data_IF_312422642540
#
_entry.id   IF_312422642540
#
_cell.length_a   1.000
_cell.length_b   1.000
_cell.length_c   1.000
_cell.angle_alpha   90.00
_cell.angle_beta   90.00
_cell.angle_gamma   90.00
#
_symmetry.space_group_name_H-M   'P 1'
#
loop_
_entity.id
_entity.type
_entity.pdbx_description
1 polymer ?
#
# COMPACT_ATOMS: atom_id res chain seq x y z
N UNK A 1 -5.84 12.52 -0.25
CA UNK A 1 -4.20 12.45 0.47
C UNK A 1 -3.39 12.03 -0.24
N UNK A 2 -2.14 12.47 0.09
CA UNK A 2 -1.06 11.78 -1.03
C UNK A 2 -0.05 10.87 -0.27
N UNK A 3 0.20 9.77 -0.65
CA UNK A 3 0.72 8.71 0.33
C UNK A 3 2.27 9.41 0.76
N UNK A 4 2.75 10.61 -0.11
CA UNK A 4 3.98 11.23 0.03
C UNK A 4 3.98 12.16 1.46
N UNK A 5 2.93 11.65 1.89
CA UNK A 5 2.42 12.84 3.06
C UNK A 5 2.89 12.26 4.23
N UNK A 6 2.05 10.53 4.20
CA UNK A 6 2.07 10.55 5.45
C UNK A 6 3.34 9.80 6.10
N UNK A 7 3.30 9.79 7.42
CA UNK A 7 4.16 9.75 8.71
C UNK A 7 5.09 8.41 8.47
N UNK A 8 6.56 8.22 8.24
CA UNK A 8 6.91 7.02 8.64
C UNK A 8 7.04 6.47 9.95
N UNK A 9 7.61 5.34 9.61
CA UNK A 9 7.45 4.40 9.01
C UNK A 9 5.68 4.30 8.98
N UNK A 10 6.04 3.63 7.95
CA UNK A 10 4.81 3.15 7.00
C UNK A 10 4.44 1.45 6.66
N UNK A 11 3.42 1.05 7.21
CA UNK A 11 3.04 -0.63 6.81
C UNK A 11 1.60 -0.23 6.01
N UNK A 12 2.13 -1.22 5.07
CA UNK A 12 0.84 -1.65 4.83
C UNK A 12 -0.08 -3.19 4.86
N UNK A 13 -0.88 -3.04 5.22
CA UNK A 13 -1.86 -4.09 5.84
C UNK A 13 -2.94 -4.74 4.67
N UNK A 14 -2.81 -5.76 4.22
CA UNK A 14 -3.66 -6.52 3.41
C UNK A 14 -5.21 -6.36 3.74
N UNK A 15 -5.93 -6.29 2.64
CA UNK A 15 -8.13 -6.49 2.57
C UNK A 15 -8.04 -7.12 3.63
N UNK A 16 -7.50 -8.27 4.36
CA UNK A 16 -7.78 -9.64 5.19
C UNK A 16 -7.06 -9.57 6.26
N UNK A 17 -6.34 -8.48 6.38
CA UNK A 17 -5.66 -8.66 7.68
C UNK A 17 -4.62 -10.11 7.43
N UNK A 18 -4.53 -10.41 6.13
CA UNK A 18 -3.81 -11.40 6.36
C UNK A 18 -2.49 -11.64 6.14
N UNK A 19 -1.29 -10.34 6.05
CA UNK A 19 -0.44 -10.07 5.52
C UNK A 19 0.11 -8.13 6.09
N UNK A 20 1.12 -8.09 6.89
CA UNK A 20 1.52 -6.87 6.70
C UNK A 20 3.07 -6.72 6.25
N UNK A 21 3.32 -5.37 5.70
CA UNK A 21 4.53 -5.25 4.84
C UNK A 21 4.69 -3.86 5.54
N UNK A 22 6.12 -3.86 5.86
CA UNK A 22 6.77 -2.50 6.11
C UNK A 22 6.69 -1.89 4.58
N UNK A 23 6.89 -0.72 4.43
CA UNK A 23 6.71 -0.18 3.07
C UNK A 23 8.19 0.55 3.50
N UNK A 24 9.00 0.13 3.10
CA UNK A 24 10.20 1.29 3.00
C UNK A 24 10.83 1.80 1.89
N UNK A 25 10.20 1.93 0.75
CA UNK A 25 10.16 2.65 -0.18
C UNK A 25 8.46 2.88 -0.72
N UNK A 26 8.16 4.16 -1.02
CA UNK A 26 6.75 4.52 -1.18
C UNK A 26 6.52 4.45 -2.81
N UNK A 27 7.97 4.66 -3.39
CA UNK A 27 7.64 4.43 -4.68
C UNK A 27 7.22 3.57 -5.34
N UNK A 28 7.01 1.92 -4.84
CA UNK A 28 6.34 0.78 -4.73
C UNK A 28 5.31 0.74 -4.72
N UNK A 29 4.16 1.60 -3.67
CA UNK A 29 2.95 2.06 -3.78
C UNK A 29 2.07 3.07 -4.93
N UNK A 30 3.37 3.80 -5.78
CA UNK A 30 3.02 4.64 -6.83
C UNK A 30 3.27 4.00 -7.76
N UNK A 31 4.02 2.58 -7.51
CA UNK A 31 4.02 1.66 -9.31
C UNK A 31 3.43 0.55 -9.13
N UNK A 32 2.74 0.05 -10.13
CA UNK A 32 2.36 -1.39 -10.33
C UNK A 32 2.47 -1.85 -11.75
N UNK A 33 3.31 -3.28 -11.19
CA UNK A 33 2.89 -3.71 -12.64
C UNK A 33 1.47 -4.28 -13.19
N UNK A 34 0.93 -4.17 -14.70
CA UNK A 34 -0.19 -4.34 -15.40
C UNK A 34 -0.44 -5.52 -14.32
N UNK A 35 0.14 -6.51 -14.14
CA UNK A 35 -0.33 -7.72 -13.92
C UNK A 35 -0.45 -7.67 -12.17
N UNK A 36 0.50 -6.94 -11.37
CA UNK A 36 -0.20 -6.81 -10.44
C UNK A 36 -1.79 -6.18 -9.61
N UNK A 37 -1.69 -5.52 -10.57
CA UNK A 37 -2.82 -4.64 -10.79
C UNK A 37 -4.10 -5.64 -11.02
N UNK A 38 -4.63 -7.01 -11.56
CA UNK A 38 -5.10 -7.91 -11.70
C UNK A 38 -5.40 -9.10 -10.44
N UNK A 39 -4.09 -9.20 -10.07
CA UNK A 39 -3.44 -10.51 -9.25
C UNK A 39 -3.90 -10.33 -7.79
N UNK A 40 -3.32 -8.85 -7.37
CA UNK A 40 -3.73 -8.70 -6.07
C UNK A 40 -4.26 -7.12 -5.67
N UNK A 41 -5.31 -6.68 -5.52
CA UNK A 41 -5.51 -5.83 -5.60
C UNK A 41 -5.08 -4.67 -4.51
N UNK A 42 -4.43 -3.51 -4.30
CA UNK A 42 -4.31 -2.45 -3.58
C UNK A 42 -5.35 -1.76 -2.86
N UNK A 43 -6.47 -2.02 -3.25
CA UNK A 43 -8.02 -1.39 -3.11
C UNK A 43 -8.39 -2.20 -2.04
N UNK A 44 -8.83 -1.66 -0.99
CA UNK A 44 -9.15 -2.57 0.42
C UNK A 44 -8.46 -2.61 1.41
N UNK A 45 -7.01 -2.80 0.83
CA UNK A 45 -5.94 -2.97 1.78
C UNK A 45 -5.40 -1.14 2.64
N UNK A 46 -4.87 -1.48 3.75
CA UNK A 46 -4.84 -0.09 4.60
C UNK A 46 -3.61 0.15 4.87
N UNK A 47 -3.33 1.13 4.66
CA UNK A 47 -1.88 2.03 5.24
C UNK A 47 -1.65 2.33 6.83
N UNK A 48 -1.06 1.71 7.99
CA UNK A 48 -0.94 1.96 9.41
C UNK A 48 0.14 2.99 9.10
N UNK A 49 0.30 4.11 9.49
CA UNK A 49 1.31 5.10 9.54
C UNK A 49 2.30 5.25 11.07
N UNK A 50 3.33 5.66 11.29
CA UNK A 50 4.09 5.97 12.40
C UNK A 50 3.56 6.58 13.52
N UNK A 51 2.47 7.83 13.33
CA UNK A 51 1.61 8.51 14.04
C UNK A 51 0.42 7.58 14.34
N UNK A 52 0.14 6.63 14.43
CA UNK A 52 -1.13 5.53 14.42
C UNK A 52 -2.30 5.65 14.08
N UNK A 53 -2.04 6.57 12.40
CA UNK A 53 -3.21 6.80 11.53
C UNK A 53 -3.46 5.58 11.02
N UNK A 54 -4.51 4.95 10.71
CA UNK A 54 -5.04 4.40 9.45
C UNK A 54 -5.27 5.00 8.19
N UNK A 55 -4.93 5.01 7.33
CA UNK A 55 -5.75 5.08 6.01
C UNK A 55 -6.40 3.85 5.16
N UNK A 56 -7.58 3.95 4.62
CA UNK A 56 -7.50 2.72 3.17
C UNK A 56 -7.51 3.30 2.39
N UNK A 57 -6.80 1.94 1.46
CA UNK A 57 -7.14 2.54 -0.28
C UNK A 57 -8.21 2.35 -0.54
N UNK A 58 -9.04 3.42 -1.06
CA UNK A 58 -10.47 3.38 -1.67
C UNK A 58 -10.45 3.07 -3.38
N UNK A 59 -9.17 3.28 -3.96
CA UNK A 59 -8.94 3.52 -5.71
C UNK A 59 -7.18 3.76 -5.86
N UNK A 60 -7.73 3.01 -6.50
CA UNK A 60 -6.00 3.52 -7.46
C UNK A 60 -6.55 3.86 -9.04
N UNK A 61 -5.93 5.43 -8.97
CA UNK A 61 -6.08 6.15 -10.14
C UNK A 61 -4.83 5.51 -10.80
N UNK A 62 -4.65 5.31 -12.07
CA UNK A 62 -3.93 5.21 -13.27
C UNK A 62 -3.09 6.31 -13.61
N UNK A 63 -1.91 6.66 -13.97
CA UNK A 63 -1.49 7.87 -13.87
C UNK A 63 -0.56 7.66 -15.42
N UNK A 64 -0.43 6.61 -16.18
CA UNK A 64 0.04 6.27 -17.24
C UNK A 64 1.14 5.52 -16.93
N UNK A 65 1.90 5.33 -18.16
CA UNK A 65 3.43 5.07 -18.06
C UNK A 65 4.39 5.19 -17.06
N UNK A 66 4.93 4.59 -16.29
CA UNK A 66 5.95 4.70 -15.37
C UNK A 66 7.12 5.53 -16.01
N UNK A 67 7.65 4.85 -17.31
CA UNK A 67 8.72 5.12 -17.89
C UNK A 67 7.97 5.98 -19.85
N UNK A 68 7.75 7.10 -19.63
CA UNK A 68 7.35 7.84 -20.55
C UNK A 68 8.02 7.38 -21.86
N UNK A 69 9.05 6.96 -21.95
CA UNK A 69 10.55 7.00 -22.76
C UNK A 69 10.22 5.22 -24.07
N UNK A 70 9.70 4.85 -23.14
CA UNK A 70 9.44 3.19 -23.21
C UNK A 70 7.97 3.28 -23.83
N UNK A 71 7.64 3.42 -25.49
CA UNK A 71 6.53 3.55 -26.02
C UNK A 71 5.51 2.06 -26.05
N UNK A 72 6.44 1.00 -26.41
CA UNK A 72 5.73 -0.41 -25.96
C UNK A 72 5.68 -1.15 -24.90
N UNK A 73 4.32 -1.49 -24.45
CA UNK A 73 3.58 -1.79 -23.52
C UNK A 73 4.48 -2.92 -23.22
N UNK A 74 5.03 -3.91 -23.57
CA UNK A 74 5.71 -5.10 -23.46
C UNK A 74 7.38 -4.63 -22.65
N UNK A 75 7.75 -3.84 -23.29
CA UNK A 75 8.84 -3.38 -22.81
C UNK A 75 8.61 -2.06 -20.91
N UNK A 76 7.26 -2.10 -21.12
CA UNK A 76 7.22 -1.25 -19.93
C UNK A 76 5.46 -1.86 -19.43
N UNK A 77 6.06 -2.64 -18.48
CA UNK A 77 4.69 -3.14 -17.17
C UNK A 77 4.50 -2.93 -16.24
N UNK A 78 5.11 -1.34 -16.52
CA UNK A 78 4.92 -0.23 -14.77
C UNK A 78 3.99 0.03 -15.24
N UNK A 79 2.76 0.75 -14.64
CA UNK A 79 1.98 1.61 -14.55
C UNK A 79 2.44 2.61 -13.36
N UNK A 80 2.55 3.76 -13.85
CA UNK A 80 2.26 5.06 -12.57
C UNK A 80 1.30 5.40 -11.74
N UNK A 81 0.77 4.77 -10.57
CA UNK A 81 -0.71 4.74 -9.65
C UNK A 81 -0.41 5.49 -9.21
N UNK A 82 -1.60 6.41 -8.70
CA UNK A 82 -2.05 7.74 -7.42
C UNK A 82 -2.96 6.47 -6.62
N UNK A 83 -2.48 6.28 -5.40
CA UNK A 83 -3.88 5.30 -4.29
C UNK A 83 -4.38 6.59 -3.76
N UNK A 84 -5.77 6.78 -3.51
CA UNK A 84 -6.77 7.11 -3.01
C UNK A 84 -7.03 6.41 -2.00
N UNK A 85 -7.02 7.69 -0.66
CA UNK A 85 -7.04 7.15 0.65
C UNK A 85 -7.77 8.01 2.00
N UNK A 86 -8.43 7.15 2.30
CA UNK A 86 -9.40 7.75 3.22
C UNK A 86 -8.88 7.02 4.33
N UNK A 87 -9.56 8.28 5.21
CA UNK A 87 -8.92 8.12 6.60
C UNK A 87 -10.17 6.81 7.81
N UNK A 88 -9.30 6.39 8.28
CA UNK A 88 -10.55 5.55 9.32
C UNK A 88 -10.20 5.95 11.03
N UNK A 89 -11.32 6.05 11.15
CA UNK A 89 -11.09 6.39 12.55
C UNK A 89 -12.02 5.16 13.71
N UNK A 90 -12.14 4.00 13.18
CA UNK A 90 -12.58 2.55 13.59
C UNK A 90 -11.50 1.30 14.26
N UNK A 91 -11.94 2.43 15.79
CA UNK A 91 -10.89 1.52 17.02
C UNK A 91 -10.84 0.03 16.68
N UNK A 92 -11.77 -0.68 16.56
CA UNK A 92 -11.73 -1.98 16.40
C UNK A 92 -10.42 -2.85 14.83
N UNK A 93 -10.71 -1.62 13.53
CA UNK A 93 -9.78 -2.09 12.73
C UNK A 93 -8.58 -1.49 12.77
N UNK A 94 -8.36 -0.22 14.00
CA UNK A 94 -7.09 0.00 14.16
C UNK A 94 -6.16 -1.23 15.22
N UNK A 95 -7.21 -1.54 16.09
CA UNK A 95 -6.34 -2.47 17.04
C UNK A 95 -6.01 -3.35 16.48
N UNK A 96 -7.00 -4.46 15.49
CA UNK A 96 -6.70 -5.81 14.37
C UNK A 96 -5.39 -5.19 13.97
N UNK A 97 -4.79 -4.05 12.80
CA UNK A 97 -3.93 -3.59 12.37
C UNK A 97 -2.58 -3.42 13.53
N UNK A 98 -2.72 -2.78 14.26
CA UNK A 98 -1.46 -2.96 15.93
C UNK A 98 -1.46 -4.30 16.26
N UNK A 99 -2.20 -5.38 16.12
CA UNK A 99 -1.96 -6.66 16.85
C UNK A 99 -1.49 -7.70 15.81
N UNK A 100 -1.36 -7.07 14.40
CA UNK A 100 -0.71 -7.82 13.03
C UNK A 100 0.53 -7.64 12.78
N UNK A 101 0.39 -5.59 12.85
CA UNK A 101 2.09 -5.91 12.79
C UNK A 101 3.47 -6.44 14.62
N UNK A 102 2.76 -6.25 15.17
CA UNK A 102 3.28 -6.71 16.66
C UNK A 102 3.34 -8.29 16.06
N UNK A 103 2.77 -9.10 15.82
CA UNK A 103 2.54 -10.68 15.31
C UNK A 103 3.57 -10.70 14.57
N UNK A 104 3.66 -9.99 13.07
CA UNK A 104 4.46 -10.44 11.91
C UNK A 104 6.05 -9.52 12.32
N UNK A 105 6.25 -9.20 13.64
CA UNK A 105 7.86 -8.94 13.63
C UNK A 105 7.92 -10.16 14.73
N UNK A 106 7.60 -10.48 15.09
CA UNK A 106 7.75 -11.90 15.94
C UNK A 106 8.19 -13.31 15.04
N UNK A 107 7.49 -13.38 13.99
CA UNK A 107 7.45 -14.64 13.41
C UNK A 107 9.29 -14.34 12.31
N UNK A 108 9.92 -12.85 12.49
CA UNK A 108 11.18 -13.37 11.96
C UNK A 108 12.06 -13.42 13.38
N UNK A 109 12.27 -14.00 14.23
CA UNK A 109 13.07 -14.06 15.15
C UNK A 109 13.46 -15.37 16.03
N UNK A 110 13.30 -16.13 15.20
CA UNK A 110 13.60 -17.87 15.60
C UNK A 110 14.46 -18.11 14.44
#
# INVERSE_FOLDING_TARGET
>A
MDVEMLKRPIWLVHDNFSHVELVDNLEYLNAATKLTLRERSLENSYLYTGDKRLYKIVGVKDMGNYNSRLRFEFFNPMRKIKLELEAIDDSHILMQAEEMIRSGFNDGTE
#
